data_IF_934981072931
#
_entry.id   IF_934981072931
#
_cell.length_a   1.000
_cell.length_b   1.000
_cell.length_c   1.000
_cell.angle_alpha   90.00
_cell.angle_beta   90.00
_cell.angle_gamma   90.00
#
_symmetry.space_group_name_H-M   'P 1'
#
loop_
_entity.id
_entity.type
_entity.pdbx_description
1 polymer ?
#
# COMPACT_ATOMS: atom_id res chain seq x y z
N UNK A 1 0.17 18.73 18.31
CA UNK A 1 0.41 17.83 17.36
C UNK A 1 -1.00 16.25 17.20
N UNK A 2 -1.61 16.68 16.12
CA UNK A 2 -3.02 16.29 16.03
C UNK A 2 -2.83 14.53 15.91
N UNK A 3 -2.69 14.64 16.63
CA UNK A 3 -2.88 12.75 16.72
C UNK A 3 -4.26 12.08 16.30
N UNK A 4 -4.95 12.84 16.74
CA UNK A 4 -6.44 12.95 17.15
C UNK A 4 -6.95 12.23 15.55
N UNK A 5 -6.22 12.58 14.39
CA UNK A 5 -6.23 12.63 12.81
C UNK A 5 -6.60 10.78 12.80
N UNK A 6 -5.00 10.23 13.29
CA UNK A 6 -4.49 9.16 13.50
C UNK A 6 -5.69 8.31 13.75
N UNK A 7 -6.19 8.59 14.91
CA UNK A 7 -7.48 8.24 15.95
C UNK A 7 -8.91 8.19 14.66
N UNK A 8 -9.05 9.04 14.03
CA UNK A 8 -9.79 9.19 13.20
C UNK A 8 -9.88 8.38 11.95
N UNK A 9 -8.62 7.77 11.16
CA UNK A 9 -8.70 7.76 10.06
C UNK A 9 -8.75 5.82 11.02
N UNK A 10 -8.17 5.13 11.48
CA UNK A 10 -8.50 4.16 12.66
C UNK A 10 -9.84 3.92 12.61
N UNK A 11 -10.50 5.12 13.29
CA UNK A 11 -12.05 4.66 13.16
C UNK A 11 -12.82 4.26 12.33
N UNK A 12 -12.63 5.71 10.71
CA UNK A 12 -13.17 5.28 10.01
C UNK A 12 -12.36 3.51 9.17
N UNK A 13 -11.29 3.53 9.50
CA UNK A 13 -11.05 2.16 8.68
C UNK A 13 -12.10 0.77 8.77
N UNK A 14 -11.63 1.39 10.51
CA UNK A 14 -12.90 -0.08 11.34
C UNK A 14 -14.56 0.04 10.83
N UNK A 15 -14.98 0.68 10.88
CA UNK A 15 -16.64 0.92 10.02
C UNK A 15 -16.95 -0.19 8.73
N UNK A 16 -15.22 -0.78 8.34
CA UNK A 16 -15.53 -1.42 7.47
C UNK A 16 -14.75 -2.56 7.39
N UNK A 17 -13.59 -2.76 7.92
CA UNK A 17 -12.30 -3.50 8.01
C UNK A 17 -12.84 -4.25 9.58
N UNK A 18 -13.59 -5.65 9.57
CA UNK A 18 -14.15 -5.96 10.50
C UNK A 18 -12.81 -6.91 11.44
N UNK A 19 -12.33 -6.60 12.71
CA UNK A 19 -11.21 -7.74 13.48
C UNK A 19 -10.60 -6.41 13.83
N UNK A 20 -9.24 -6.98 13.72
CA UNK A 20 -8.39 -6.52 15.02
C UNK A 20 -7.87 -5.15 14.48
N UNK A 21 -7.98 -4.37 15.35
CA UNK A 21 -7.54 -2.94 15.25
C UNK A 21 -5.43 -3.09 15.13
N UNK A 22 -5.33 -3.81 15.36
CA UNK A 22 -3.84 -3.95 15.44
C UNK A 22 -3.03 -4.07 13.93
N UNK A 23 -3.77 -4.72 12.59
CA UNK A 23 -3.76 -4.40 11.44
C UNK A 23 -3.09 -2.68 11.20
N UNK A 24 -4.48 -2.34 11.43
CA UNK A 24 -4.90 -0.70 11.24
C UNK A 24 -3.61 0.13 11.66
N UNK A 25 -3.31 0.01 13.03
CA UNK A 25 -2.21 0.81 13.59
C UNK A 25 -1.37 0.33 12.57
N UNK A 26 -0.65 -0.37 12.33
CA UNK A 26 0.80 -0.89 11.98
C UNK A 26 1.08 -0.59 10.52
N UNK A 27 -0.73 -0.28 9.71
CA UNK A 27 -0.70 0.01 8.67
C UNK A 27 -0.02 1.93 8.96
N UNK A 28 -1.05 2.29 9.29
CA UNK A 28 -0.41 3.76 9.70
C UNK A 28 0.97 3.86 10.23
N UNK A 29 1.61 3.08 11.22
CA UNK A 29 2.61 3.35 11.30
C UNK A 29 3.71 3.56 9.92
N UNK A 30 3.25 2.26 9.07
CA UNK A 30 4.13 1.90 8.18
C UNK A 30 3.89 3.62 6.81
N UNK A 31 3.08 4.07 7.04
CA UNK A 31 2.02 5.37 6.05
C UNK A 31 2.92 6.11 6.28
N UNK A 32 2.59 6.79 8.00
CA UNK A 32 3.29 7.78 8.79
C UNK A 32 4.95 7.53 9.33
N UNK A 33 5.62 6.37 9.16
CA UNK A 33 7.16 6.23 8.76
C UNK A 33 7.70 6.96 7.47
N UNK A 34 6.41 6.83 6.38
CA UNK A 34 7.51 6.55 4.87
C UNK A 34 7.84 5.69 4.41
N UNK A 35 7.53 4.56 5.45
CA UNK A 35 7.85 3.27 4.68
C UNK A 35 6.53 2.56 3.88
N UNK A 36 7.27 1.06 3.61
CA UNK A 36 6.21 0.69 2.68
C UNK A 36 6.04 -0.84 3.93
N UNK A 37 4.75 -1.78 3.41
CA UNK A 37 4.63 -2.48 4.29
C UNK A 37 4.21 -4.33 3.67
N UNK A 38 4.59 -5.24 3.70
CA UNK A 38 4.70 -6.63 3.37
C UNK A 38 3.44 -7.42 4.17
N UNK A 39 2.43 -7.65 3.45
CA UNK A 39 1.42 -8.73 3.85
C UNK A 39 1.95 -9.99 3.46
N UNK A 40 2.12 -10.55 4.54
CA UNK A 40 2.16 -12.27 4.84
C UNK A 40 0.66 -13.36 4.77
N UNK A 41 0.18 -13.28 3.78
CA UNK A 41 -1.22 -14.06 4.84
C UNK A 41 -2.00 -14.55 3.10
N UNK A 42 -3.01 -15.82 3.57
CA UNK A 42 -3.79 -16.50 2.47
C UNK A 42 -4.40 -15.80 2.40
N UNK A 43 -4.79 -15.88 0.59
CA UNK A 43 -5.85 -15.11 0.06
C UNK A 43 -7.50 -15.03 1.13
N UNK A 44 -8.09 -14.37 0.38
CA UNK A 44 -9.10 -14.03 1.64
C UNK A 44 -9.34 -13.25 2.80
N UNK A 45 -8.62 -12.72 3.23
CA UNK A 45 -8.06 -11.79 4.32
C UNK A 45 -8.62 -10.39 4.66
N UNK A 46 -9.33 -9.63 3.61
CA UNK A 46 -9.63 -8.32 3.21
C UNK A 46 -8.43 -7.75 3.22
N UNK A 47 -7.70 -7.75 2.46
CA UNK A 47 -6.10 -6.67 2.23
C UNK A 47 -6.68 -5.92 1.17
N UNK A 48 -7.46 -6.24 0.46
CA UNK A 48 -7.64 -5.26 -0.86
C UNK A 48 -9.08 -4.31 -0.14
N UNK A 49 -9.90 -4.56 1.02
CA UNK A 49 -10.48 -3.98 2.11
C UNK A 49 -9.71 -2.51 2.16
N UNK A 50 -8.59 -3.25 3.03
CA UNK A 50 -7.96 -2.38 3.86
C UNK A 50 -7.58 -1.35 3.35
N UNK A 51 -6.85 -1.94 1.96
CA UNK A 51 -6.07 -0.95 1.76
C UNK A 51 -7.09 0.36 0.44
N UNK A 52 -8.27 -0.63 0.30
CA UNK A 52 -9.54 0.79 -0.50
C UNK A 52 -9.50 1.28 1.00
N UNK A 53 -9.98 0.80 1.98
CA UNK A 53 -10.72 2.24 3.46
C UNK A 53 -9.87 2.93 3.53
N UNK A 54 -8.04 2.52 3.80
CA UNK A 54 -6.68 3.57 3.74
C UNK A 54 -6.94 4.43 2.56
N UNK A 55 -7.07 4.44 1.17
CA UNK A 55 -6.83 5.54 0.34
C UNK A 55 -8.26 6.52 0.58
N UNK A 56 -9.33 5.44 0.78
CA UNK A 56 -10.73 6.79 1.31
C UNK A 56 -11.11 7.60 1.89
N UNK A 57 -9.81 6.91 3.20
CA UNK A 57 -10.18 7.57 4.40
C UNK A 57 -9.22 8.79 4.29
N UNK A 58 -8.27 9.01 3.57
CA UNK A 58 -7.57 9.85 3.52
C UNK A 58 -7.34 10.48 2.30
N UNK A 59 -8.61 10.99 1.27
CA UNK A 59 -8.62 11.25 0.24
C UNK A 59 -7.97 11.05 -1.03
N UNK A 60 -6.98 9.73 -0.85
CA UNK A 60 -5.69 9.28 -1.77
C UNK A 60 -6.00 8.52 -2.72
N UNK A 61 -6.21 8.63 -4.06
CA UNK A 61 -5.72 7.48 -5.18
C UNK A 61 -5.28 6.21 -4.54
N UNK A 62 -6.28 5.32 -5.04
CA UNK A 62 -5.81 3.54 -4.74
C UNK A 62 -5.78 3.49 -6.44
N UNK A 63 -4.72 2.46 -6.04
CA UNK A 63 -4.40 1.15 -7.71
C UNK A 63 -4.09 -0.17 -6.79
N UNK A 64 -4.57 -1.33 -7.65
CA UNK A 64 -4.45 -2.55 -7.57
C UNK A 64 -3.55 -2.77 -8.17
N UNK A 65 -2.85 -3.61 -8.72
CA UNK A 65 -1.65 -4.24 -9.62
C UNK A 65 -1.49 -6.11 -9.01
N UNK A 66 -2.32 -6.98 -9.85
CA UNK A 66 -1.97 -8.33 -9.63
C UNK A 66 -0.78 -8.65 -10.27
N UNK A 67 0.38 -9.16 -9.79
CA UNK A 67 1.84 -9.33 -9.86
C UNK A 67 1.44 -11.10 -10.19
N UNK A 68 1.45 -11.15 -11.87
CA UNK A 68 1.54 -12.19 -12.93
C UNK A 68 2.88 -12.56 -13.20
N UNK A 69 3.15 -13.74 -13.54
CA UNK A 69 4.58 -14.02 -14.22
C UNK A 69 4.79 -13.59 -15.38
N UNK A 70 3.68 -12.91 -16.22
CA UNK A 70 4.09 -12.24 -17.44
C UNK A 70 4.22 -10.75 -17.60
N UNK A 71 3.97 -9.80 -16.26
CA UNK A 71 3.70 -8.86 -15.77
C UNK A 71 5.47 -8.43 -16.33
N UNK A 72 5.40 -6.90 -17.30
CA UNK A 72 6.94 -6.74 -17.26
C UNK A 72 7.09 -4.97 -16.26
N UNK A 73 8.39 -4.74 -16.46
CA UNK A 73 8.40 -3.54 -15.64
C UNK A 73 7.84 -2.47 -16.01
N UNK A 74 7.10 -2.14 -17.71
CA UNK A 74 6.73 -1.39 -17.93
C UNK A 74 5.30 -0.80 -17.59
N UNK A 75 4.85 -2.09 -17.08
CA UNK A 75 3.12 -2.49 -16.64
C UNK A 75 3.27 -1.79 -15.37
N UNK A 76 4.75 -1.92 -14.77
CA UNK A 76 4.41 -1.42 -13.17
C UNK A 76 4.35 0.11 -13.22
N UNK A 77 6.16 1.29 -13.74
CA UNK A 77 6.10 2.46 -14.15
C UNK A 77 5.12 3.22 -15.05
N UNK A 78 4.89 2.78 -16.12
CA UNK A 78 3.83 3.17 -17.34
C UNK A 78 4.87 2.98 -18.51
N UNK A 79 4.08 3.43 -19.42
CA UNK A 79 5.07 3.54 -21.24
C UNK A 79 4.35 4.42 -21.72
N UNK A 80 5.18 5.00 -23.08
CA UNK A 80 4.97 5.81 -24.04
C UNK A 80 4.10 5.02 -24.98
N UNK A 81 3.10 5.73 -25.64
CA UNK A 81 2.01 4.79 -26.18
C UNK A 81 2.09 5.98 -27.83
N UNK A 82 2.54 5.35 -29.00
CA UNK A 82 2.09 6.46 -30.11
C UNK A 82 0.90 6.46 -30.23
N UNK A 83 0.27 7.64 -30.35
CA UNK A 83 -0.80 8.10 -30.79
C UNK A 83 -0.97 8.53 -32.43
N UNK A 84 -1.50 7.84 -33.25
CA UNK A 84 -1.40 7.86 -34.58
C UNK A 84 -2.06 9.29 -35.11
N UNK A 85 -3.73 9.42 -34.28
CA UNK A 85 -4.12 10.33 -34.63
C UNK A 85 -3.04 11.98 -34.51
N UNK A 86 -2.45 12.24 -33.45
CA UNK A 86 -1.57 13.40 -33.03
C UNK A 86 -0.62 13.11 -33.59
N UNK A 87 0.24 11.85 -34.28
CA UNK A 87 1.37 11.49 -34.52
C UNK A 87 2.30 11.97 -32.88
N UNK A 88 2.34 11.96 -31.83
CA UNK A 88 2.78 11.92 -30.75
C UNK A 88 3.07 10.91 -30.30
N UNK A 89 3.90 10.47 -28.92
CA UNK A 89 3.60 9.64 -27.87
C UNK A 89 3.00 10.06 -26.92
N UNK A 90 2.59 9.62 -26.08
CA UNK A 90 1.47 9.91 -24.94
C UNK A 90 1.94 8.74 -24.07
N UNK A 91 2.40 9.51 -22.60
CA UNK A 91 2.55 8.48 -21.73
C UNK A 91 1.22 8.22 -21.09
N UNK A 92 1.25 6.74 -20.59
CA UNK A 92 0.57 5.91 -19.76
C UNK A 92 0.83 5.45 -18.86
N UNK A 93 0.44 6.20 -17.63
CA UNK A 93 0.60 5.82 -16.28
C UNK A 93 0.61 4.90 -15.55
N UNK A 94 1.67 3.84 -15.54
CA UNK A 94 1.87 2.59 -14.56
C UNK A 94 1.09 3.07 -13.00
N UNK A 95 0.52 1.68 -12.42
CA UNK A 95 -0.34 1.60 -11.39
C UNK A 95 0.68 2.32 -9.90
N UNK A 96 1.76 2.34 -10.21
CA UNK A 96 2.57 3.22 -9.09
C UNK A 96 2.50 4.52 -8.52
N UNK A 97 1.81 4.86 -9.83
CA UNK A 97 1.11 6.16 -9.77
C UNK A 97 0.50 6.87 -9.30
N UNK A 98 0.31 6.57 -7.63
CA UNK A 98 -0.78 6.39 -7.17
C UNK A 98 -0.56 6.88 -5.73
N UNK A 99 -1.52 7.49 -4.81
CA UNK A 99 -1.45 7.03 -3.25
C UNK A 99 -1.05 5.99 -2.72
N UNK A 100 -1.83 5.18 -2.87
CA UNK A 100 -1.92 3.68 -1.81
C UNK A 100 -1.98 2.74 -3.30
N UNK A 101 -1.17 1.90 -2.96
CA UNK A 101 -0.99 0.84 -3.75
C UNK A 101 -0.85 -0.48 -3.47
N UNK A 102 -1.69 -1.66 -4.13
CA UNK A 102 -1.83 -2.45 -3.21
C UNK A 102 -1.11 -3.46 -4.07
N UNK A 103 -0.26 -4.03 -4.13
CA UNK A 103 0.65 -5.23 -5.06
C UNK A 103 0.44 -6.22 -4.27
N UNK A 104 -0.52 -7.34 -4.80
CA UNK A 104 -0.84 -8.11 -4.84
C UNK A 104 0.36 -9.22 -5.48
N UNK A 105 0.62 -10.36 -4.24
CA UNK A 105 1.29 -11.86 -4.77
C UNK A 105 2.81 -11.22 -5.23
N UNK A 106 3.22 -10.12 -4.84
CA UNK A 106 4.70 -9.56 -5.33
C UNK A 106 6.15 -10.49 -5.91
N UNK A 107 5.11 -12.36 -5.28
CA UNK A 107 6.56 -13.02 -5.48
C UNK A 107 6.00 -13.95 -6.64
N UNK A 108 5.10 -13.83 -7.13
CA UNK A 108 4.66 -14.79 -9.14
C UNK A 108 5.39 -13.61 -10.41
N UNK A 109 5.94 -12.84 -9.73
CA UNK A 109 6.69 -12.10 -10.98
C UNK A 109 8.26 -12.64 -10.66
N UNK A 110 8.83 -11.87 -12.01
CA UNK A 110 10.32 -12.17 -12.30
C UNK A 110 10.88 -11.47 -11.84
N UNK A 111 12.36 -11.29 -10.96
CA UNK A 111 12.63 -10.02 -10.36
C UNK A 111 12.92 -9.21 -11.34
N UNK A 112 13.23 -8.57 -12.01
CA UNK A 112 13.04 -7.48 -12.88
C UNK A 112 12.01 -6.85 -12.79
N UNK A 113 10.31 -7.26 -12.68
CA UNK A 113 9.48 -6.75 -12.60
C UNK A 113 9.63 -6.40 -10.93
N UNK A 114 9.66 -7.56 -10.29
CA UNK A 114 10.00 -7.10 -8.70
C UNK A 114 10.45 -5.92 -8.39
N UNK A 115 11.82 -5.69 -8.64
CA UNK A 115 12.92 -4.61 -9.41
C UNK A 115 12.15 -2.82 -9.52
N UNK A 116 10.92 -3.03 -10.36
CA UNK A 116 10.73 -1.42 -10.62
C UNK A 116 9.88 -1.35 -9.72
N UNK A 117 9.55 -2.28 -9.07
CA UNK A 117 8.03 -1.49 -7.69
C UNK A 117 9.24 -1.17 -6.73
N UNK A 118 10.22 -1.97 -6.44
CA UNK A 118 11.28 -1.93 -5.32
C UNK A 118 11.61 -0.19 -5.93
N UNK A 119 12.09 -0.01 -6.75
CA UNK A 119 13.33 1.34 -6.94
C UNK A 119 12.01 2.10 -7.06
N UNK A 120 10.68 2.34 -7.50
CA UNK A 120 9.34 3.24 -7.43
C UNK A 120 9.42 3.39 -6.11
N UNK A 121 9.48 2.27 -5.13
CA UNK A 121 8.99 2.72 -3.86
C UNK A 121 10.70 3.68 -2.99
N UNK A 122 11.71 3.15 -3.27
CA UNK A 122 12.84 3.97 -2.93
C UNK A 122 13.00 5.00 -3.19
N UNK A 123 13.13 5.09 -4.68
CA UNK A 123 13.36 6.57 -4.88
C UNK A 123 12.37 7.90 -5.87
N UNK A 124 11.08 6.92 -5.07
CA UNK A 124 9.85 7.98 -5.17
C UNK A 124 9.45 8.94 -6.45
N UNK A 125 10.02 8.29 -7.47
CA UNK A 125 9.72 8.82 -9.07
C UNK A 125 9.75 7.78 -9.75
N UNK A 126 9.69 7.89 -10.95
CA UNK A 126 9.71 6.55 -11.82
C UNK A 126 10.28 7.45 -13.58
N UNK A 127 11.57 6.66 -14.39
CA UNK A 127 11.86 7.16 -15.22
C UNK A 127 11.32 6.42 -16.24
N UNK A 128 10.87 6.78 -17.34
CA UNK A 128 10.07 6.30 -18.69
C UNK A 128 10.88 7.03 -19.79
N UNK A 129 11.63 6.49 -20.97
CA UNK A 129 12.38 6.80 -21.93
C UNK A 129 12.93 8.43 -21.74
N UNK A 130 13.74 8.40 -20.32
CA UNK A 130 14.47 9.53 -20.01
C UNK A 130 13.83 10.65 -19.49
N UNK A 131 12.43 10.59 -18.86
CA UNK A 131 11.33 11.56 -18.68
C UNK A 131 11.45 10.59 -17.35
N UNK A 132 11.81 11.95 -16.20
CA UNK A 132 11.63 11.59 -14.91
C UNK A 132 9.88 12.15 -14.14
N UNK A 133 9.22 11.07 -13.86
CA UNK A 133 8.55 11.46 -12.84
C UNK A 133 8.20 11.21 -11.51
N UNK A 134 7.81 12.27 -10.54
CA UNK A 134 7.64 12.24 -8.96
C UNK A 134 6.38 11.79 -8.75
N UNK A 135 6.46 10.86 -7.98
CA UNK A 135 5.51 10.00 -7.40
C UNK A 135 4.11 10.56 -6.34
N UNK A 136 3.20 10.60 -6.62
CA UNK A 136 2.05 11.32 -5.70
C UNK A 136 2.54 11.05 -4.29
N UNK A 137 2.33 12.34 -3.40
CA UNK A 137 2.93 12.15 -2.07
C UNK A 137 1.46 12.14 -1.19
N UNK A 138 1.28 11.14 -0.19
CA UNK A 138 2.24 10.45 -0.28
C UNK A 138 2.31 9.12 -0.66
N UNK A 139 3.35 8.56 -1.39
CA UNK A 139 3.39 7.65 -2.07
C UNK A 139 3.44 6.30 -1.38
N UNK A 140 2.73 5.23 -0.55
CA UNK A 140 2.26 3.75 0.25
C UNK A 140 2.28 2.72 -0.56
N UNK A 141 3.21 1.90 -0.44
CA UNK A 141 2.59 0.18 -0.98
C UNK A 141 1.97 -1.05 -0.13
N UNK A 142 1.72 -0.89 -0.32
CA UNK A 142 1.01 -2.23 0.25
C UNK A 142 1.40 -3.80 -0.48
N UNK A 143 2.68 -4.28 -0.19
CA UNK A 143 2.36 -5.61 -0.71
C UNK A 143 2.27 -6.80 -0.48
N UNK A 144 2.14 -7.99 -1.00
CA UNK A 144 1.48 -8.98 -0.80
C UNK A 144 2.17 -10.47 -0.93
N UNK A 145 2.56 -11.25 0.05
CA UNK A 145 2.93 -12.51 -0.66
C UNK A 145 2.54 -13.83 -0.09
N UNK A 146 2.09 -14.77 -0.95
CA UNK A 146 1.55 -16.13 -0.07
C UNK A 146 2.88 -16.99 0.19
N UNK A 147 2.81 -17.28 1.01
CA UNK A 147 4.17 -17.95 1.47
C UNK A 147 4.04 -19.67 1.47
N UNK A 148 2.52 -19.94 0.92
CA UNK A 148 2.66 -21.32 0.43
C UNK A 148 2.34 -21.94 -0.38
N UNK A 149 2.24 -21.46 -1.44
CA UNK A 149 2.74 -21.33 -3.19
C UNK A 149 3.88 -21.48 -3.36
N UNK A 150 4.83 -22.40 -3.70
CA UNK A 150 6.20 -22.39 -3.87
C UNK A 150 6.25 -22.66 -5.23
N UNK A 151 5.11 -22.92 -6.18
CA UNK A 151 5.23 -23.64 -7.75
C UNK A 151 5.18 -22.26 -8.88
N UNK A 152 6.23 -21.73 -9.23
CA UNK A 152 6.30 -20.46 -10.38
C UNK A 152 6.31 -18.99 -9.26
N UNK A 153 6.93 -19.52 -8.30
CA UNK A 153 6.89 -18.51 -7.50
C UNK A 153 8.23 -18.10 -7.28
N UNK A 154 9.07 -16.48 -6.95
CA UNK A 154 10.08 -15.79 -6.89
C UNK A 154 9.78 -15.08 -5.59
N UNK A 155 10.52 -15.74 -4.58
CA UNK A 155 10.69 -15.13 -3.64
C UNK A 155 11.54 -13.91 -4.15
N UNK A 156 11.36 -13.10 -2.93
CA UNK A 156 11.97 -11.80 -2.76
C UNK A 156 13.10 -11.95 -1.80
N UNK A 157 15.05 -11.76 -2.09
CA UNK A 157 15.96 -11.56 -1.18
C UNK A 157 15.56 -10.61 -0.13
N UNK A 158 16.60 -11.19 0.85
CA UNK A 158 16.66 -10.57 2.08
C UNK A 158 16.85 -9.03 1.78
N UNK A 159 17.69 -9.11 0.93
CA UNK A 159 18.11 -7.51 0.82
C UNK A 159 16.89 -6.97 -0.19
N UNK A 160 15.80 -7.45 -0.39
CA UNK A 160 14.79 -6.77 -1.14
C UNK A 160 13.59 -6.27 -0.24
N UNK A 161 13.60 -7.84 0.98
CA UNK A 161 12.79 -7.61 2.04
C UNK A 161 12.72 -6.50 3.10
N UNK A 162 14.45 -5.95 3.02
CA UNK A 162 14.46 -5.20 3.71
C UNK A 162 13.70 -3.39 3.30
N UNK A 163 13.18 -3.05 2.63
CA UNK A 163 12.86 -2.39 1.93
C UNK A 163 11.27 -2.34 2.50
N UNK A 164 11.04 -2.77 2.88
CA UNK A 164 9.60 -2.89 3.93
C UNK A 164 9.92 -2.50 5.47
N UNK A 165 9.35 -1.39 5.88
CA UNK A 165 9.49 -1.09 6.71
C UNK A 165 8.67 -1.89 7.70
N UNK A 166 7.78 -2.59 7.32
CA UNK A 166 6.89 -3.67 8.12
C UNK A 166 6.19 -5.08 7.93
N UNK A 167 6.79 -6.44 8.45
CA UNK A 167 5.90 -7.25 7.74
C UNK A 167 4.95 -7.60 8.87
N UNK A 168 3.52 -7.69 8.07
CA UNK A 168 2.04 -7.91 8.54
C UNK A 168 1.32 -8.86 8.53
N UNK A 169 1.16 -9.84 9.12
CA UNK A 169 -0.02 -10.82 9.31
C UNK A 169 -1.45 -10.62 9.70
N UNK A 170 -2.23 -10.59 9.15
CA UNK A 170 -3.79 -10.12 9.49
C UNK A 170 -4.27 -11.56 10.05
N UNK A 171 -4.26 -12.50 9.34
CA UNK A 171 -4.99 -14.10 9.72
C UNK A 171 -6.18 -14.32 9.22
N UNK A 172 -6.87 -15.01 9.54
CA UNK A 172 -8.58 -15.40 9.02
C UNK A 172 -9.31 -14.52 10.59
N UNK A 173 -10.23 -14.05 9.78
CA UNK A 173 -11.14 -13.48 11.56
C UNK A 173 -11.56 -14.49 11.80
N UNK A 174 -11.61 -14.83 13.19
CA UNK A 174 -12.61 -15.48 14.41
C UNK A 174 -13.88 -15.39 13.70
N UNK A 175 -14.81 -16.92 14.39
CA UNK A 175 -15.92 -17.14 14.06
C UNK A 175 -16.56 -15.42 14.38
N UNK A 176 -16.26 -15.12 15.19
CA UNK A 176 -17.23 -13.93 15.96
C UNK A 176 -17.26 -12.75 14.62
N UNK A 177 -15.73 -12.54 14.49
CA UNK A 177 -15.87 -11.31 13.27
C UNK A 177 -16.10 -11.90 11.73
N UNK A 178 -15.84 -13.26 11.43
CA UNK A 178 -16.82 -13.31 10.28
C UNK A 178 -17.93 -13.23 10.25
N UNK A 179 -19.20 -13.78 11.38
CA UNK A 179 -20.70 -13.25 11.44
C UNK A 179 -20.93 -11.70 11.44
N UNK A 180 -20.10 -11.07 12.11
CA UNK A 180 -20.14 -9.54 11.85
C UNK A 180 -19.86 -9.32 10.52
N UNK A 181 -18.76 -9.70 9.91
CA UNK A 181 -18.52 -9.32 7.95
C UNK A 181 -19.97 -9.34 7.62
N UNK A 182 -20.14 -10.51 7.64
CA UNK A 182 -21.89 -11.41 6.82
C UNK A 182 -22.46 -10.55 7.13
N UNK A 183 -23.13 -9.99 8.38
CA UNK A 183 -24.51 -9.04 8.84
C UNK A 183 -23.99 -7.76 8.15
N UNK A 184 -22.93 -7.10 8.10
CA UNK A 184 -22.41 -5.94 8.23
C UNK A 184 -22.66 -6.28 6.19
N UNK A 185 -22.31 -6.45 5.38
CA UNK A 185 -21.87 -6.79 3.64
C UNK A 185 -23.44 -7.32 3.72
N UNK A 186 -24.10 -7.30 4.37
CA UNK A 186 -25.73 -8.29 3.58
C UNK A 186 -26.43 -6.94 3.26
N UNK A 187 -26.39 -5.90 3.60
CA UNK A 187 -27.29 -4.71 3.15
C UNK A 187 -26.72 -4.02 2.63
N UNK A 188 -25.36 -3.31 2.50
CA UNK A 188 -24.96 -2.14 1.20
C UNK A 188 -23.51 -2.78 1.58
N UNK A 189 -22.86 -2.12 0.38
CA UNK A 189 -20.84 -2.09 0.85
C UNK A 189 -20.83 -0.73 1.56
N UNK A 190 -20.71 -1.02 2.75
CA UNK A 190 -19.78 -0.01 3.85
C UNK A 190 -18.72 0.63 3.24
N UNK A 191 -17.72 0.04 2.16
CA UNK A 191 -17.10 0.96 1.50
C UNK A 191 -17.42 1.67 0.81
N UNK A 192 -18.50 2.20 0.10
CA UNK A 192 -19.34 3.29 -0.63
C UNK A 192 -19.47 4.37 0.11
N UNK A 193 -19.87 3.74 1.65
CA UNK A 193 -20.45 5.18 2.16
C UNK A 193 -19.75 5.75 2.78
N UNK A 194 -17.91 5.11 2.65
CA UNK A 194 -16.61 5.59 3.80
C UNK A 194 -16.41 7.23 3.06
N UNK A 195 -16.90 7.84 3.95
CA UNK A 195 -16.41 9.50 4.02
C UNK A 195 -14.72 9.68 4.26
N UNK A 196 -13.93 10.50 3.20
CA UNK A 196 -12.52 10.80 3.98
C UNK A 196 -12.75 11.53 5.13
N UNK A 197 -11.89 11.12 6.06
CA UNK A 197 -11.68 11.73 6.94
C UNK A 197 -10.32 12.61 7.29
N UNK A 198 -9.34 12.83 6.33
CA UNK A 198 -7.95 13.21 6.36
C UNK A 198 -7.69 13.43 4.75
N UNK A 199 -7.18 14.35 4.42
CA UNK A 199 -6.25 14.57 3.08
C UNK A 199 -4.77 14.42 2.64
N UNK A 200 -4.42 13.76 1.64
CA UNK A 200 -3.20 13.61 1.51
C UNK A 200 -1.91 14.30 2.14
N UNK A 201 -2.50 15.33 1.72
CA UNK A 201 -1.83 16.50 2.51
C UNK A 201 -1.51 16.67 4.33
N UNK A 202 -2.58 16.23 4.45
CA UNK A 202 -2.90 16.09 6.24
C UNK A 202 -1.98 15.17 6.79
N UNK A 203 -1.34 13.99 5.34
CA UNK A 203 -0.57 12.90 6.14
C UNK A 203 0.80 13.39 6.15
N UNK A 204 0.78 13.97 5.01
CA UNK A 204 2.31 14.80 4.67
C UNK A 204 2.69 15.57 5.90
N UNK A 205 1.83 16.27 6.68
CA UNK A 205 2.22 17.07 8.00
C UNK A 205 2.40 15.90 8.78
N UNK A 206 1.65 14.91 9.27
CA UNK A 206 1.99 14.17 10.07
C UNK A 206 3.22 13.72 10.02
N UNK A 207 3.76 13.21 8.81
CA UNK A 207 4.92 12.49 8.18
C UNK A 207 6.16 14.10 8.87
N UNK A 208 5.89 14.52 8.55
CA UNK A 208 7.32 16.03 9.38
C UNK A 208 6.77 15.91 10.41
N UNK A 209 5.67 16.27 11.25
CA UNK A 209 5.52 16.35 12.58
C UNK A 209 6.21 15.04 13.56
N UNK A 210 6.47 13.94 12.76
CA UNK A 210 6.78 12.71 13.28
C UNK A 210 8.82 12.73 13.59
N UNK A 211 9.02 13.61 12.24
CA UNK A 211 10.39 13.91 12.25
C UNK A 211 10.96 15.11 14.04
N UNK A 212 9.53 15.61 14.77
CA UNK A 212 10.39 16.55 15.32
C UNK A 212 10.16 15.55 17.18
N UNK A 213 9.50 14.52 17.04
CA UNK A 213 9.38 13.37 18.70
C UNK A 213 11.03 13.43 18.87
N UNK A 214 11.02 14.02 19.96
CA UNK A 214 12.58 13.50 21.04
C UNK A 214 11.68 12.55 21.33
N UNK A 215 13.17 11.58 21.14
CA UNK A 215 13.51 10.45 21.69
C UNK A 215 14.57 10.88 22.50
N UNK A 216 14.54 9.74 24.06
CA UNK A 216 15.24 9.83 25.18
C UNK A 216 16.91 9.34 24.50
N UNK A 217 17.90 9.89 25.81
CA UNK A 217 19.12 9.41 25.21
C UNK A 217 18.86 7.59 25.59
N UNK A 218 18.32 7.13 26.26
CA UNK A 218 18.62 5.69 26.76
C UNK A 218 17.79 5.30 25.73
N UNK A 219 16.40 5.40 24.92
CA UNK A 219 16.10 4.67 23.83
C UNK A 219 16.94 4.87 22.52
N UNK A 220 18.03 5.73 22.32
CA UNK A 220 18.69 6.11 21.20
C UNK A 220 19.91 4.93 21.52
N UNK A 221 20.29 4.73 22.70
CA UNK A 221 20.94 4.04 23.27
C UNK A 221 20.54 2.36 23.16
N UNK A 222 19.87 2.54 23.34
CA UNK A 222 18.62 0.70 23.01
C UNK A 222 19.11 0.30 21.65
N UNK A 223 18.52 1.14 20.71
CA UNK A 223 18.00 0.82 19.18
C UNK A 223 20.12 0.68 18.81
#
# INVERSE_FOLDING_TARGET
MDFILCKKIIENISRVFVGKSRPIELLLVGLLGEGHILLEDVPGVGKTLLAKSLARSISGSFTRVQFTPDLLPADITGFNVYNQKTGQFKFQPGPVITNILLADEINRTVPRTQSSLLESMEERQVTVDGETLALPVPFFVMATQNPIELEGTFPLPEAQLDRFLLKIHIGYPDKIEEISILERFQKEDPLLELEAVATPGQITDLQHARKRIRISSAVREYI
#
